data_IF_778905494596
#
_entry.id   IF_778905494596
#
_cell.length_a   1.000
_cell.length_b   1.000
_cell.length_c   1.000
_cell.angle_alpha   90.00
_cell.angle_beta   90.00
_cell.angle_gamma   90.00
#
_symmetry.space_group_name_H-M   'P 1'
#
loop_
_entity.id
_entity.type
_entity.pdbx_description
1 polymer ?
#
# COMPACT_ATOMS: atom_id res chain seq x y z
N UNK A 1 58.33 -35.65 -49.55
CA UNK A 1 57.95 -35.58 -47.90
C UNK A 1 56.75 -35.11 -47.86
N UNK A 2 55.69 -36.02 -48.07
CA UNK A 2 54.09 -35.85 -48.22
C UNK A 2 53.58 -35.28 -47.04
N UNK A 3 52.90 -34.36 -46.82
CA UNK A 3 52.18 -33.45 -45.94
C UNK A 3 50.33 -33.69 -46.34
N UNK A 4 50.00 -34.49 -46.08
CA UNK A 4 48.40 -34.48 -46.44
C UNK A 4 47.36 -33.66 -45.21
N UNK A 5 46.86 -32.55 -45.92
CA UNK A 5 46.27 -31.79 -45.15
C UNK A 5 44.59 -32.96 -44.57
N UNK A 6 44.26 -32.95 -43.21
CA UNK A 6 43.16 -33.61 -43.01
C UNK A 6 42.00 -32.68 -43.01
N UNK A 7 40.87 -32.90 -43.70
CA UNK A 7 39.59 -31.67 -44.03
C UNK A 7 38.82 -31.65 -42.47
N UNK A 8 38.68 -30.60 -42.81
CA UNK A 8 38.22 -29.94 -41.42
C UNK A 8 36.56 -30.48 -41.40
N UNK A 9 35.90 -31.08 -40.28
CA UNK A 9 34.97 -31.29 -40.06
C UNK A 9 33.93 -30.09 -40.00
N UNK A 10 32.87 -30.06 -41.28
CA UNK A 10 31.45 -29.48 -41.34
C UNK A 10 31.38 -29.99 -40.05
N UNK A 11 30.40 -28.73 -38.99
CA UNK A 11 29.87 -29.15 -38.09
C UNK A 11 28.18 -28.72 -38.55
N UNK A 12 27.43 -29.66 -38.46
CA UNK A 12 26.19 -29.58 -38.98
C UNK A 12 25.44 -29.31 -38.33
N UNK A 13 25.18 -27.57 -37.93
CA UNK A 13 24.37 -26.54 -37.61
C UNK A 13 22.93 -27.28 -37.47
N UNK A 14 22.54 -28.47 -36.41
CA UNK A 14 20.89 -28.37 -36.19
C UNK A 14 20.03 -27.39 -36.77
N UNK A 15 19.35 -27.27 -37.29
CA UNK A 15 18.39 -26.48 -37.78
C UNK A 15 17.05 -26.51 -36.74
N UNK A 16 17.62 -26.32 -35.29
CA UNK A 16 16.69 -26.85 -34.21
C UNK A 16 16.42 -25.83 -33.18
N UNK A 17 17.15 -24.65 -33.51
CA UNK A 17 17.48 -23.63 -32.53
C UNK A 17 16.49 -22.63 -32.58
N UNK A 18 15.26 -22.68 -31.94
CA UNK A 18 13.90 -22.03 -31.55
C UNK A 18 14.42 -20.41 -31.92
N UNK A 19 14.69 -19.57 -33.02
CA UNK A 19 14.76 -18.28 -33.04
C UNK A 19 13.65 -17.66 -32.27
N UNK A 20 13.12 -17.72 -31.20
CA UNK A 20 12.37 -17.00 -30.49
C UNK A 20 12.62 -15.51 -30.62
N UNK A 21 11.78 -14.68 -31.42
CA UNK A 21 12.05 -13.56 -31.93
C UNK A 21 12.14 -12.32 -30.91
N UNK A 22 13.27 -11.13 -31.12
CA UNK A 22 13.61 -10.72 -29.58
C UNK A 22 12.67 -9.68 -29.39
N UNK A 23 11.49 -9.56 -30.10
CA UNK A 23 10.06 -8.94 -30.12
C UNK A 23 9.19 -9.61 -29.46
N UNK A 24 8.91 -10.81 -29.30
CA UNK A 24 8.18 -11.34 -28.59
C UNK A 24 8.84 -11.47 -27.11
N UNK A 25 10.16 -11.85 -26.89
CA UNK A 25 10.93 -11.28 -25.75
C UNK A 25 10.88 -10.26 -24.70
N UNK A 26 10.31 -8.90 -25.82
CA UNK A 26 10.30 -7.89 -25.63
C UNK A 26 8.87 -7.22 -25.26
N UNK A 27 8.16 -8.10 -25.70
CA UNK A 27 6.67 -8.02 -25.10
C UNK A 27 6.22 -8.74 -24.42
N UNK A 28 6.71 -9.56 -24.06
CA UNK A 28 6.33 -10.73 -22.89
C UNK A 28 6.88 -10.15 -21.64
N UNK A 29 8.40 -9.50 -21.40
CA UNK A 29 8.91 -8.85 -20.47
C UNK A 29 7.52 -7.23 -20.00
N UNK A 30 7.40 -6.96 -21.16
CA UNK A 30 6.98 -5.65 -20.79
C UNK A 30 5.25 -5.93 -20.18
N UNK A 31 4.50 -7.57 -20.79
CA UNK A 31 3.65 -7.33 -20.44
C UNK A 31 3.54 -8.39 -18.28
N UNK A 32 4.68 -8.53 -17.82
CA UNK A 32 4.80 -9.32 -16.57
C UNK A 32 5.23 -8.04 -15.67
N UNK A 33 5.84 -6.76 -15.82
CA UNK A 33 5.94 -5.71 -15.37
C UNK A 33 4.62 -5.11 -15.05
N UNK A 34 3.43 -5.53 -16.06
CA UNK A 34 2.09 -4.62 -16.02
C UNK A 34 1.41 -5.43 -14.93
N UNK A 35 1.62 -6.74 -14.56
CA UNK A 35 0.54 -7.18 -13.42
C UNK A 35 1.17 -6.84 -11.75
N UNK A 36 1.68 -6.19 -11.20
CA UNK A 36 2.15 -5.46 -9.82
C UNK A 36 1.28 -4.52 -9.94
N UNK A 37 1.82 -3.79 -10.60
CA UNK A 37 1.20 -2.08 -11.16
C UNK A 37 -0.37 -1.90 -11.17
N UNK A 38 -0.96 -3.10 -12.02
CA UNK A 38 -2.22 -3.27 -11.92
C UNK A 38 -3.14 -3.31 -10.47
N UNK A 39 -2.69 -4.18 -9.68
CA UNK A 39 -3.22 -4.42 -8.53
C UNK A 39 -2.79 -2.85 -7.78
N UNK A 40 -1.93 -2.43 -7.44
CA UNK A 40 -1.65 -1.26 -6.96
C UNK A 40 -2.61 -0.01 -7.20
N UNK A 41 -2.51 -0.20 -8.74
CA UNK A 41 -3.78 0.55 -9.42
C UNK A 41 -5.14 0.33 -9.00
N UNK A 42 -5.49 -0.90 -8.53
CA UNK A 42 -6.90 -1.47 -7.98
C UNK A 42 -6.91 -1.41 -6.50
N UNK A 43 -5.69 -1.28 -5.89
CA UNK A 43 -5.67 -0.79 -4.37
C UNK A 43 -6.05 0.77 -4.33
N UNK A 44 -5.03 1.30 -5.25
CA UNK A 44 -5.46 2.79 -5.24
C UNK A 44 -6.80 3.67 -5.56
N UNK A 45 -7.76 2.53 -6.62
CA UNK A 45 -8.80 2.75 -7.08
C UNK A 45 -10.01 2.55 -5.97
N UNK A 46 -9.85 1.36 -5.32
CA UNK A 46 -10.49 1.04 -3.79
C UNK A 46 -10.21 2.10 -2.52
N UNK A 47 -9.03 3.12 -2.77
CA UNK A 47 -8.92 4.25 -2.19
C UNK A 47 -9.60 5.26 -1.64
N UNK A 48 -9.84 5.49 -3.67
CA UNK A 48 -10.29 7.02 -3.87
C UNK A 48 -11.96 6.63 -4.12
N UNK A 49 -12.37 5.13 -4.49
CA UNK A 49 -13.76 4.76 -4.21
C UNK A 49 -14.54 5.01 -2.79
N UNK A 50 -13.44 4.52 -1.68
CA UNK A 50 -13.82 4.99 -0.65
C UNK A 50 -14.20 6.56 -0.24
N UNK A 51 -12.85 7.46 -0.90
CA UNK A 51 -13.12 8.61 -0.73
C UNK A 51 -14.56 9.10 -1.07
N UNK A 52 -14.79 8.71 -1.96
CA UNK A 52 -16.64 8.98 -2.78
C UNK A 52 -17.71 8.67 -1.67
N UNK A 53 -17.13 7.52 -1.17
CA UNK A 53 -18.30 6.74 -0.71
C UNK A 53 -18.65 7.63 0.76
N UNK A 54 -17.57 8.15 1.29
CA UNK A 54 -17.42 8.94 2.65
C UNK A 54 -18.21 10.03 2.42
N UNK A 55 -17.69 10.48 1.14
CA UNK A 55 -19.03 11.78 0.75
C UNK A 55 -20.42 11.84 0.37
N UNK A 56 -20.59 10.66 0.45
CA UNK A 56 -21.57 10.64 -0.20
C UNK A 56 -22.81 10.08 1.57
N UNK A 57 -21.71 10.18 2.47
CA UNK A 57 -22.55 9.74 3.93
C UNK A 57 -22.51 8.12 4.18
N UNK A 58 -22.15 7.40 2.99
CA UNK A 58 -21.91 5.90 3.35
C UNK A 58 -20.85 5.46 3.93
N UNK A 59 -20.43 5.26 5.27
CA UNK A 59 -19.55 4.72 6.06
C UNK A 59 -18.87 3.77 6.39
N UNK A 60 -19.72 2.71 6.02
CA UNK A 60 -19.61 1.27 6.21
C UNK A 60 -18.87 1.23 4.50
N UNK A 61 -19.77 1.82 4.01
CA UNK A 61 -19.13 1.00 2.87
C UNK A 61 -17.66 1.83 2.33
N UNK A 62 -17.64 2.92 2.72
CA UNK A 62 -16.05 3.96 2.65
C UNK A 62 -14.87 2.82 3.37
N UNK A 63 -15.46 2.69 4.21
CA UNK A 63 -14.49 1.01 5.36
C UNK A 63 -14.30 0.09 4.98
N UNK A 64 -15.37 -0.57 4.02
CA UNK A 64 -15.35 -2.11 3.41
C UNK A 64 -14.17 -1.47 2.70
N UNK A 65 -13.72 -0.55 1.57
CA UNK A 65 -13.45 -0.30 0.64
C UNK A 65 -11.95 -0.29 0.71
N UNK A 66 -11.53 0.40 2.11
CA UNK A 66 -10.22 0.30 2.92
C UNK A 66 -9.81 -0.81 2.98
N UNK A 67 -10.01 -1.64 3.82
CA UNK A 67 -10.29 -3.06 3.36
C UNK A 67 -9.53 -4.38 2.50
N UNK A 68 -10.68 -3.32 1.03
CA UNK A 68 -10.23 -4.42 -0.14
C UNK A 68 -9.05 -3.51 -0.86
N UNK A 69 -8.76 -2.53 -0.58
CA UNK A 69 -7.64 -1.26 -0.89
C UNK A 69 -6.06 -2.34 -0.26
N UNK A 70 -6.46 -2.54 1.63
CA UNK A 70 -5.32 -3.52 1.87
C UNK A 70 -5.04 -4.72 1.53
N UNK A 71 -6.25 -5.77 0.96
CA UNK A 71 -6.21 -6.46 0.45
C UNK A 71 -4.97 -6.79 -0.65
N UNK A 72 -5.85 -5.77 -1.49
CA UNK A 72 -4.91 -5.56 -2.92
C UNK A 72 -3.61 -5.46 -2.93
N UNK A 73 -3.19 -4.17 -1.94
CA UNK A 73 -1.80 -3.55 -1.73
C UNK A 73 -0.88 -5.18 -1.19
N UNK A 74 -1.25 -5.73 -0.07
CA UNK A 74 -0.43 -6.90 0.16
C UNK A 74 -0.02 -8.03 -1.19
N UNK A 75 -1.52 -8.05 -2.03
CA UNK A 75 -1.15 -9.34 -2.81
C UNK A 75 0.06 -8.62 -4.01
N UNK A 76 0.17 -6.98 -4.44
CA UNK A 76 0.93 -6.66 -5.43
C UNK A 76 2.16 -6.94 -4.76
N UNK A 77 2.65 -6.61 -3.52
CA UNK A 77 4.21 -7.15 -2.98
C UNK A 77 4.45 -8.27 -3.10
N UNK A 78 3.24 -9.23 -3.06
CA UNK A 78 3.57 -10.45 -2.89
C UNK A 78 3.48 -11.31 -4.29
N UNK A 79 2.95 -10.74 -5.24
CA UNK A 79 3.63 -10.99 -6.94
C UNK A 79 4.33 -10.46 -7.41
N UNK A 80 4.86 -9.32 -7.08
CA UNK A 80 6.04 -8.64 -7.85
C UNK A 80 7.19 -9.97 -6.99
N UNK A 81 7.26 -10.10 -5.85
CA UNK A 81 8.30 -10.97 -5.47
C UNK A 81 8.42 -12.26 -5.83
N UNK A 82 7.28 -12.99 -6.51
CA UNK A 82 7.00 -14.58 -6.87
C UNK A 82 7.20 -13.98 -8.51
N UNK A 83 7.18 -12.94 -9.04
CA UNK A 83 7.61 -12.83 -10.60
C UNK A 83 8.69 -12.33 -11.01
N UNK A 84 9.16 -12.11 -10.05
CA UNK A 84 10.85 -11.37 -10.18
C UNK A 84 10.89 -10.21 -10.90
N UNK A 85 9.80 -9.13 -10.87
CA UNK A 85 9.10 -8.03 -11.68
C UNK A 85 9.48 -6.86 -10.80
N UNK A 86 10.07 -6.56 -9.70
CA UNK A 86 10.55 -5.46 -8.85
C UNK A 86 11.39 -4.86 -9.72
N UNK A 87 10.65 -3.26 -9.86
CA UNK A 87 10.91 -2.21 -10.82
C UNK A 87 11.01 -0.86 -9.54
N UNK A 88 12.20 0.00 -9.71
CA UNK A 88 12.41 1.46 -8.82
C UNK A 88 10.81 1.84 -9.31
N UNK A 89 10.59 2.16 -10.50
CA UNK A 89 9.24 2.66 -10.80
C UNK A 89 8.17 2.11 -9.73
N UNK A 90 7.75 1.01 -9.90
CA UNK A 90 7.09 0.27 -8.83
C UNK A 90 6.93 0.16 -7.52
N UNK A 91 7.89 0.67 -7.25
CA UNK A 91 8.28 0.97 -5.38
C UNK A 91 7.94 2.20 -5.15
N UNK A 92 8.02 3.08 -6.27
CA UNK A 92 7.57 4.83 -5.91
C UNK A 92 6.06 4.98 -6.09
N UNK A 93 5.78 3.89 -7.12
CA UNK A 93 4.46 4.05 -7.37
C UNK A 93 3.44 3.55 -6.24
N UNK A 94 3.91 1.83 -5.91
CA UNK A 94 3.09 2.11 -4.74
C UNK A 94 3.88 2.69 -3.41
N UNK A 95 4.70 3.23 -2.60
CA UNK A 95 4.49 4.26 -1.73
C UNK A 95 2.96 5.71 -2.28
N UNK A 96 3.57 6.06 -3.38
CA UNK A 96 2.21 7.24 -3.60
C UNK A 96 0.35 6.54 -3.46
N UNK A 97 0.65 5.42 -4.06
CA UNK A 97 -0.53 4.65 -3.69
C UNK A 97 -1.02 4.44 -2.20
N UNK A 98 -0.06 3.83 -1.15
CA UNK A 98 -0.02 3.92 -0.37
C UNK A 98 -0.32 4.87 0.83
N UNK A 99 0.11 5.99 0.54
CA UNK A 99 -0.28 7.46 1.10
C UNK A 99 -1.62 7.86 0.75
N UNK A 100 -2.12 7.27 -0.43
CA UNK A 100 -3.88 7.87 -0.52
C UNK A 100 -4.42 6.74 -0.05
N UNK A 101 -4.19 5.69 -0.17
CA UNK A 101 -5.03 4.51 0.46
C UNK A 101 -4.85 4.35 2.37
N UNK A 102 -4.00 4.71 2.52
CA UNK A 102 -3.75 4.63 4.14
C UNK A 102 -3.62 6.01 5.29
N UNK A 103 -3.36 6.90 4.18
CA UNK A 103 -2.90 8.25 4.86
C UNK A 103 -4.64 9.11 4.27
N UNK A 104 -4.74 9.32 3.28
CA UNK A 104 -5.65 10.36 2.45
C UNK A 104 -6.81 9.75 3.57
N UNK A 105 -6.93 8.81 2.83
CA UNK A 105 -8.51 7.99 2.53
C UNK A 105 -8.92 8.03 4.09
N UNK A 106 -8.47 7.23 4.96
CA UNK A 106 -8.92 6.71 6.41
C UNK A 106 -8.89 8.74 7.00
N UNK A 107 -8.18 9.21 6.90
CA UNK A 107 -8.28 10.63 7.46
C UNK A 107 -9.58 11.14 6.87
N UNK A 108 -9.68 11.50 5.76
CA UNK A 108 -10.94 12.06 5.20
C UNK A 108 -12.12 11.31 5.72
N UNK A 109 -12.56 10.19 5.59
CA UNK A 109 -13.41 9.18 5.94
C UNK A 109 -13.96 9.53 7.45
N UNK A 110 -12.58 9.51 8.72
CA UNK A 110 -13.10 10.06 9.76
C UNK A 110 -13.42 11.52 9.52
N UNK A 111 -12.89 11.82 9.11
CA UNK A 111 -13.43 13.59 9.10
C UNK A 111 -14.63 14.01 8.46
N UNK A 112 -15.13 13.46 7.87
CA UNK A 112 -16.53 13.50 6.94
C UNK A 112 -17.12 12.87 8.22
N UNK A 113 -17.23 11.59 8.75
CA UNK A 113 -18.13 11.19 9.42
C UNK A 113 -18.56 11.85 10.75
N UNK A 114 -17.37 11.95 11.46
CA UNK A 114 -17.70 12.74 13.09
C UNK A 114 -16.76 14.08 13.19
N UNK A 115 -15.74 14.35 12.72
CA UNK A 115 -14.77 14.95 12.70
C UNK A 115 -15.29 16.48 12.77
N UNK A 116 -15.74 16.93 11.25
CA UNK A 116 -16.15 17.74 10.70
C UNK A 116 -17.51 18.35 12.05
N UNK A 117 -18.04 17.97 12.13
CA UNK A 117 -19.14 18.03 13.33
C UNK A 117 -18.78 18.76 14.48
N UNK A 118 -17.52 18.43 15.34
CA UNK A 118 -16.84 18.50 16.36
C UNK A 118 -17.13 20.08 16.16
N UNK A 119 -17.92 20.81 17.86
CA UNK A 119 -17.99 22.00 17.70
C UNK A 119 -16.94 22.92 18.18
N UNK A 120 -15.52 22.54 18.54
CA UNK A 120 -14.62 22.85 18.26
C UNK A 120 -13.18 23.47 17.09
N UNK A 121 -14.52 24.14 16.65
CA UNK A 121 -14.11 24.71 15.39
C UNK A 121 -13.23 23.75 14.43
N UNK A 122 -11.93 24.34 13.84
CA UNK A 122 -10.72 23.54 13.00
C UNK A 122 -10.35 22.39 13.88
N UNK A 123 -10.61 21.82 15.04
CA UNK A 123 -9.70 20.74 15.53
C UNK A 123 -9.80 19.17 15.00
N UNK A 124 -11.02 19.01 14.53
CA UNK A 124 -11.31 17.42 13.73
C UNK A 124 -10.30 17.61 12.19
N UNK A 125 -10.31 19.11 11.75
CA UNK A 125 -9.15 19.30 10.47
C UNK A 125 -7.89 19.12 10.63
N UNK A 126 -7.46 19.44 12.03
CA UNK A 126 -6.19 19.63 12.25
C UNK A 126 -5.90 17.75 12.81
N UNK A 127 -6.88 17.24 13.09
CA UNK A 127 -6.38 16.23 13.97
C UNK A 127 -6.30 15.15 12.60
N UNK A 128 -7.36 14.87 11.59
CA UNK A 128 -7.21 14.73 10.31
C UNK A 128 -5.57 14.78 9.42
N UNK A 129 -5.60 15.92 9.53
CA UNK A 129 -4.48 16.44 8.96
C UNK A 129 -3.00 15.74 9.57
N UNK A 130 -2.85 15.83 10.87
CA UNK A 130 -1.98 15.47 11.60
C UNK A 130 -1.61 14.03 11.40
N UNK A 131 -2.90 12.90 11.57
CA UNK A 131 -2.60 11.41 10.87
C UNK A 131 -2.15 11.62 9.21
N UNK A 132 -2.82 12.14 8.49
CA UNK A 132 -2.22 12.04 7.22
C UNK A 132 -0.68 12.45 7.11
N UNK A 133 -0.47 13.58 8.03
CA UNK A 133 1.09 13.90 7.81
C UNK A 133 2.08 12.63 8.68
N UNK A 134 1.70 12.09 9.83
CA UNK A 134 1.97 11.11 9.97
C UNK A 134 2.74 10.04 8.89
N UNK A 135 1.25 9.62 7.96
CA UNK A 135 1.78 8.52 7.12
C UNK A 135 2.30 9.07 6.33
N UNK A 136 2.36 10.03 5.83
CA UNK A 136 3.55 10.94 5.18
C UNK A 136 4.88 10.47 5.28
N UNK A 137 5.47 10.94 6.71
CA UNK A 137 6.61 11.10 7.25
C UNK A 137 7.00 9.51 7.47
N UNK A 138 6.20 8.44 8.07
CA UNK A 138 6.50 7.13 7.98
C UNK A 138 6.75 6.39 6.91
N UNK A 139 6.18 7.19 5.39
CA UNK A 139 6.52 6.30 4.47
C UNK A 139 7.85 6.63 4.14
N UNK A 140 7.95 8.52 3.81
CA UNK A 140 9.18 8.64 3.55
C UNK A 140 10.41 8.63 4.19
N UNK A 141 9.98 8.21 5.75
CA UNK A 141 11.67 7.52 6.81
C UNK A 141 11.45 6.05 6.20
N UNK A 142 10.41 5.15 5.79
CA UNK A 142 10.70 3.97 5.49
C UNK A 142 11.68 3.83 4.05
N UNK A 143 11.16 4.63 2.89
CA UNK A 143 11.68 4.59 1.45
C UNK A 143 13.42 5.21 1.91
N UNK A 144 13.52 6.07 2.63
CA UNK A 144 14.70 6.79 2.68
C UNK A 144 15.99 5.78 3.73
N UNK A 145 15.00 4.62 4.04
CA UNK A 145 16.06 4.15 5.32
C UNK A 145 16.46 2.49 4.66
N UNK A 146 15.66 2.55 3.09
CA UNK A 146 16.16 1.09 2.14
C UNK A 146 17.23 0.97 1.86
N UNK A 147 17.65 -0.04 2.84
CA UNK A 147 19.23 -0.50 2.41
C UNK A 147 20.34 -0.22 3.37
N UNK A 148 19.62 0.78 4.94
CA UNK A 148 20.59 0.71 6.01
C UNK A 148 20.41 0.60 7.19
N UNK A 149 18.98 -0.17 7.28
CA UNK A 149 18.90 -0.47 8.40
C UNK A 149 18.13 -1.89 8.79
N UNK A 150 18.79 -2.57 10.04
CA UNK A 150 18.65 -3.50 10.36
C UNK A 150 17.29 -4.49 10.17
N UNK A 151 16.52 -5.36 9.36
CA UNK A 151 15.59 -5.55 9.41
C UNK A 151 14.48 -6.89 10.06
N UNK A 152 15.34 -6.59 11.16
CA UNK A 152 14.50 -7.11 12.71
C UNK A 152 13.85 -5.81 13.36
N UNK A 153 13.64 -4.95 13.26
CA UNK A 153 12.86 -3.97 13.36
C UNK A 153 12.15 -3.21 12.81
N UNK A 154 11.05 -3.22 13.25
CA UNK A 154 9.87 -2.37 12.51
C UNK A 154 10.01 -0.94 13.64
N UNK A 155 10.34 0.27 12.96
CA UNK A 155 10.67 1.12 13.40
C UNK A 155 8.69 2.24 13.53
N UNK A 156 7.88 1.87 14.91
CA UNK A 156 6.58 2.72 14.58
C UNK A 156 5.40 1.78 13.83
N UNK A 157 4.40 2.13 14.04
CA UNK A 157 2.81 1.15 13.46
C UNK A 157 2.93 0.99 12.02
N UNK A 158 2.52 0.09 11.29
CA UNK A 158 2.57 -0.09 9.63
C UNK A 158 1.43 1.16 9.35
N UNK A 159 1.55 1.68 8.61
CA UNK A 159 0.51 2.83 7.86
C UNK A 159 -1.13 2.00 7.44
N UNK A 160 -0.84 0.71 6.78
CA UNK A 160 -2.21 -0.02 6.31
C UNK A 160 -2.64 -0.56 7.95
N UNK A 161 -1.95 -0.86 9.32
CA UNK A 161 -2.19 -1.44 10.34
C UNK A 161 -2.97 0.13 11.56
N UNK A 162 -2.82 1.08 10.84
CA UNK A 162 -3.50 2.60 11.58
C UNK A 162 -4.33 2.94 10.36
N UNK A 163 -4.97 2.68 9.58
CA UNK A 163 -5.86 3.00 8.35
C UNK A 163 -6.91 1.61 8.78
N UNK A 164 -6.14 0.27 9.26
CA UNK A 164 -7.36 -0.58 9.39
C UNK A 164 -7.90 -0.40 10.92
N UNK A 165 -6.90 0.21 11.53
CA UNK A 165 -7.59 0.99 12.92
C UNK A 165 -8.74 1.86 13.21
N UNK A 166 -8.16 3.06 12.41
CA UNK A 166 -9.21 4.38 12.30
C UNK A 166 -10.64 3.61 10.65
N UNK A 167 -10.40 2.61 9.99
CA UNK A 167 -11.49 2.66 9.31
C UNK A 167 -12.42 0.93 10.04
N UNK A 168 -11.65 0.44 10.63
CA UNK A 168 -12.14 -1.05 11.55
C UNK A 168 -13.16 0.06 12.52
N UNK A 169 -12.73 0.86 13.47
CA UNK A 169 -13.60 1.94 14.14
C UNK A 169 -14.74 2.80 13.39
N UNK A 170 -14.39 3.29 12.52
CA UNK A 170 -15.56 3.89 11.68
C UNK A 170 -16.83 2.69 11.25
N UNK A 171 -15.89 1.43 10.44
CA UNK A 171 -17.00 0.33 10.67
C UNK A 171 -18.12 -0.63 12.14
N UNK A 172 -17.13 -0.32 12.54
CA UNK A 172 -18.10 -1.04 13.96
C UNK A 172 -19.22 -0.13 14.35
N UNK A 173 -19.08 1.18 14.32
CA UNK A 173 -19.99 1.79 15.15
C UNK A 173 -20.97 2.42 13.78
N UNK A 174 -20.72 2.26 12.20
CA UNK A 174 -21.40 2.25 11.28
C UNK A 174 -22.31 0.80 11.34
N UNK A 175 -21.99 0.11 11.49
CA UNK A 175 -22.86 -0.98 11.64
C UNK A 175 -23.30 -1.44 13.03
N UNK A 176 -23.67 -0.41 13.70
CA UNK A 176 -23.94 -0.45 14.94
C UNK A 176 -23.98 -1.66 15.97
N UNK A 177 -22.43 -2.54 15.98
CA UNK A 177 -21.89 -3.41 16.64
C UNK A 177 -21.22 -3.00 17.43
N UNK A 178 -20.76 -1.59 17.99
CA UNK A 178 -20.45 -1.25 19.13
C UNK A 178 -21.38 0.53 19.13
N UNK A 179 -22.31 0.20 20.04
CA UNK A 179 -22.96 1.36 21.22
C UNK A 179 -21.82 2.15 21.44
N UNK A 180 -22.19 3.38 21.29
CA UNK A 180 -21.33 4.67 22.01
C UNK A 180 -22.34 5.86 21.45
N UNK A 181 -22.60 6.55 22.65
CA UNK A 181 -23.35 7.55 23.18
C UNK A 181 -23.05 8.56 22.17
N UNK A 182 -23.53 9.60 21.22
CA UNK A 182 -23.41 9.69 20.19
C UNK A 182 -22.49 11.72 20.93
N UNK A 183 -23.17 11.66 22.37
CA UNK A 183 -22.33 12.73 22.53
C UNK A 183 -20.75 12.53 22.60
N UNK A 184 -20.31 11.60 23.08
CA UNK A 184 -18.74 10.75 23.47
C UNK A 184 -18.25 10.51 21.56
N UNK A 185 -19.21 9.87 20.88
CA UNK A 185 -18.51 9.81 19.61
C UNK A 185 -17.65 10.38 19.03
N UNK A 186 -17.98 11.48 18.57
CA UNK A 186 -16.29 12.46 17.89
C UNK A 186 -15.17 12.54 18.72
N UNK A 187 -15.17 12.50 19.96
CA UNK A 187 -14.16 12.67 20.75
C UNK A 187 -13.31 11.67 20.95
N UNK A 188 -13.99 10.26 20.79
CA UNK A 188 -13.18 8.78 20.49
C UNK A 188 -12.98 8.76 19.24
N UNK A 189 -13.56 8.99 18.43
CA UNK A 189 -13.11 9.49 16.82
C UNK A 189 -11.48 10.11 16.52
N UNK A 190 -11.80 11.32 17.46
CA UNK A 190 -10.53 12.45 17.61
C UNK A 190 -9.41 11.21 18.24
N UNK A 191 -9.65 10.68 19.59
CA UNK A 191 -8.71 10.02 20.01
C UNK A 191 -8.08 8.88 19.27
N UNK A 192 -9.06 7.98 18.96
CA UNK A 192 -8.38 6.87 17.89
C UNK A 192 -7.75 7.38 16.75
N UNK A 193 -8.35 8.49 16.19
CA UNK A 193 -7.11 8.97 14.87
C UNK A 193 -6.30 9.77 15.38
N UNK A 194 -6.10 10.41 16.37
CA UNK A 194 -4.74 10.97 16.95
C UNK A 194 -3.57 9.82 17.17
N UNK A 195 -4.04 9.12 18.16
CA UNK A 195 -3.37 7.65 18.63
C UNK A 195 -2.96 7.03 17.23
N UNK A 196 -3.60 6.66 16.41
CA UNK A 196 -3.21 6.19 15.20
C UNK A 196 -2.20 6.58 14.25
N UNK A 197 -2.20 7.80 14.11
CA UNK A 197 -1.08 8.40 13.48
C UNK A 197 0.22 8.90 14.26
N UNK A 198 0.06 9.48 15.71
CA UNK A 198 1.55 9.52 16.39
C UNK A 198 2.13 7.80 16.24
N UNK A 199 1.03 6.92 16.67
CA UNK A 199 1.97 5.83 16.74
C UNK A 199 2.79 5.22 15.47
N UNK A 200 2.50 5.71 14.48
CA UNK A 200 2.98 5.71 12.91
C UNK A 200 4.49 6.53 13.36
N UNK A 201 4.59 7.70 13.95
CA UNK A 201 5.85 7.91 14.10
C UNK A 201 6.89 7.82 15.19
N UNK A 202 5.97 7.22 16.29
CA UNK A 202 6.92 6.46 17.54
C UNK A 202 7.81 5.83 17.10
N UNK A 203 9.16 5.99 17.67
CA UNK A 203 10.39 5.32 17.52
C UNK A 203 10.10 3.59 18.48
N UNK A 204 8.74 3.60 18.60
CA UNK A 204 8.61 1.64 19.53
C UNK A 204 9.46 1.10 18.96
N UNK A 205 10.43 -0.31 18.76
CA UNK A 205 10.75 -1.16 18.18
C UNK A 205 9.23 -2.20 18.66
N UNK A 206 8.90 -2.66 17.03
CA UNK A 206 7.75 -3.16 17.23
C UNK A 206 8.79 -5.17 16.70
N UNK A 207 8.93 -5.88 17.93
CA UNK A 207 9.34 -6.93 17.19
C UNK A 207 8.63 -8.00 16.35
N UNK A 208 9.30 -7.63 15.22
CA UNK A 208 9.13 -8.59 14.47
C UNK A 208 9.26 -9.91 13.95
N UNK A 209 8.26 -10.68 14.34
CA UNK A 209 8.24 -12.42 14.66
C UNK A 209 8.93 -12.92 13.60
N UNK A 210 9.68 -12.56 12.62
CA UNK A 210 10.28 -13.55 11.62
C UNK A 210 11.59 -13.86 12.08
N UNK A 211 11.66 -14.53 12.84
CA UNK A 211 12.85 -15.69 13.29
C UNK A 211 13.96 -16.53 12.01
#
# INVERSE_FOLDING_TARGET
MDQREKPSHLRVVSEDDDVQDPVVRAHRHKSIYLLPNAFTTAALFCAFFAIIKAMSGEFSDAAIAIFCSMVLDGMDGRVARLTNTQSAFGEQYDSLADMVSFGVAPALIVYEWQLKGLGLGRLGLIVAFIYCVCAALRLARFNANIGVVDKRYFQGLPSPSAAALVAGFVWLVSEERVFIEGAYLPYCALAITLFAGLSMITNLPYYSGKA
#
